data_IF_124543976623
#
_entry.id   IF_124543976623
#
_cell.length_a   1.000
_cell.length_b   1.000
_cell.length_c   1.000
_cell.angle_alpha   90.00
_cell.angle_beta   90.00
_cell.angle_gamma   90.00
#
_symmetry.space_group_name_H-M   'P 1'
#
loop_
_entity.id
_entity.type
_entity.pdbx_description
1 polymer ?
#
# COMPACT_ATOMS: atom_id res chain seq x y z
N UNK A 1 11.12 16.69 -2.98
CA UNK A 1 11.49 16.81 -1.58
C UNK A 1 11.07 15.69 -0.22
N UNK A 2 12.19 14.77 -0.78
CA UNK A 2 11.85 13.52 0.64
C UNK A 2 12.88 13.41 1.87
N UNK A 3 12.72 14.39 3.10
CA UNK A 3 13.37 14.48 3.76
C UNK A 3 12.40 14.24 5.36
N UNK A 4 12.35 12.45 5.80
CA UNK A 4 11.28 12.34 6.46
C UNK A 4 11.25 10.98 6.95
N UNK A 5 12.65 10.35 7.52
CA UNK A 5 12.99 8.85 7.60
C UNK A 5 13.76 8.80 9.57
N UNK A 6 12.62 9.34 10.34
CA UNK A 6 12.98 9.48 11.59
C UNK A 6 11.94 8.33 12.09
N UNK A 7 11.69 7.02 11.21
CA UNK A 7 11.04 5.54 12.05
C UNK A 7 11.92 4.62 12.06
N UNK A 8 11.86 4.45 13.99
CA UNK A 8 13.19 4.00 14.18
C UNK A 8 12.83 2.00 14.06
N UNK A 9 11.70 1.79 13.43
CA UNK A 9 11.65 0.59 12.56
C UNK A 9 11.91 -0.25 11.49
N UNK A 10 12.06 1.23 10.37
CA UNK A 10 12.91 1.16 8.94
C UNK A 10 14.22 1.02 9.20
N UNK A 11 14.67 1.24 10.09
CA UNK A 11 16.22 1.28 10.42
C UNK A 11 16.49 -0.65 9.81
N UNK A 12 16.59 -0.97 10.58
CA UNK A 12 16.26 -2.90 9.85
C UNK A 12 16.57 -2.58 8.30
N UNK A 13 15.96 -2.22 7.60
CA UNK A 13 15.56 -2.15 6.47
C UNK A 13 16.47 -1.25 5.34
N UNK A 14 17.51 0.15 6.35
CA UNK A 14 18.69 0.68 5.96
C UNK A 14 20.19 0.06 6.19
N UNK A 15 20.43 0.25 4.98
CA UNK A 15 22.12 -0.08 4.89
C UNK A 15 22.91 0.73 5.43
N UNK A 16 22.72 2.19 4.88
CA UNK A 16 23.71 3.00 5.59
C UNK A 16 23.31 4.68 5.12
N UNK A 17 23.69 5.63 6.76
CA UNK A 17 23.74 7.20 6.07
C UNK A 17 24.30 7.64 5.15
N UNK A 18 24.01 8.48 4.06
CA UNK A 18 24.96 9.35 3.30
C UNK A 18 25.08 10.59 4.05
N UNK A 19 25.86 11.59 4.01
CA UNK A 19 26.48 12.58 4.62
C UNK A 19 25.24 13.52 4.56
N UNK A 20 24.34 13.61 3.63
CA UNK A 20 23.36 14.32 3.36
C UNK A 20 21.89 13.91 4.31
N UNK A 21 22.13 13.24 4.93
CA UNK A 21 20.59 12.66 5.71
C UNK A 21 19.76 11.99 5.10
N UNK A 22 20.10 11.53 4.24
CA UNK A 22 19.59 10.56 3.18
C UNK A 22 19.80 8.64 3.52
N UNK A 23 18.99 8.08 3.79
CA UNK A 23 19.06 6.70 3.99
C UNK A 23 18.78 5.70 2.96
N UNK A 24 19.97 5.21 2.72
CA UNK A 24 19.78 3.92 1.49
C UNK A 24 19.19 2.38 2.04
N UNK A 25 18.11 1.92 1.52
CA UNK A 25 17.52 1.46 1.82
C UNK A 25 18.33 -0.12 0.70
N UNK A 26 18.53 -1.02 1.76
CA UNK A 26 18.74 -2.61 1.18
C UNK A 26 17.76 -3.04 -0.01
N UNK A 27 18.16 -3.22 -1.15
CA UNK A 27 17.92 -3.73 -1.99
C UNK A 27 17.49 -5.45 -1.54
N UNK A 28 18.26 -5.77 -1.55
CA UNK A 28 18.01 -7.14 -1.43
C UNK A 28 16.90 -7.59 -0.60
N UNK A 29 16.60 -6.98 0.48
CA UNK A 29 15.21 -6.79 1.72
C UNK A 29 14.45 -6.37 1.17
N UNK A 30 14.11 -5.75 0.61
CA UNK A 30 13.12 -4.99 -0.14
C UNK A 30 12.59 -5.99 -1.50
N UNK A 31 13.39 -6.88 -2.13
CA UNK A 31 13.26 -8.11 -2.90
C UNK A 31 12.26 -9.20 -2.32
N UNK A 32 13.11 -9.64 -0.97
CA UNK A 32 12.46 -10.16 -0.52
C UNK A 32 11.21 -10.60 0.53
N UNK A 33 10.93 -8.79 0.33
CA UNK A 33 9.28 -8.44 0.86
C UNK A 33 8.18 -7.97 -0.08
N UNK A 34 8.72 -7.79 -1.83
CA UNK A 34 8.00 -8.12 -2.42
C UNK A 34 7.96 -9.32 -3.13
N UNK A 35 8.65 -10.25 -2.97
CA UNK A 35 8.10 -11.59 -2.91
C UNK A 35 7.40 -12.42 -1.85
N UNK A 36 7.60 -11.54 -0.86
CA UNK A 36 6.22 -12.33 -0.03
C UNK A 36 5.23 -11.76 -0.01
N UNK A 37 4.97 -10.65 -0.22
CA UNK A 37 3.93 -9.86 -0.77
C UNK A 37 2.78 -10.45 -1.75
N UNK A 38 3.78 -10.58 -3.10
CA UNK A 38 3.04 -11.62 -3.90
C UNK A 38 2.39 -13.02 -3.17
N UNK A 39 3.34 -13.48 -2.83
CA UNK A 39 2.70 -15.01 -2.39
C UNK A 39 1.71 -14.75 -1.92
N UNK A 40 1.22 -13.31 -0.52
CA UNK A 40 0.10 -13.25 0.10
C UNK A 40 -1.21 -12.99 -0.86
N UNK A 41 -0.72 -12.45 -1.95
CA UNK A 41 -2.08 -11.95 -2.64
C UNK A 41 -1.95 -13.16 -3.53
N UNK A 42 -1.81 -14.12 -3.88
CA UNK A 42 -1.49 -15.42 -4.82
C UNK A 42 -2.67 -16.17 -3.58
N UNK A 43 -2.14 -16.11 -2.57
CA UNK A 43 -3.06 -16.85 -1.57
C UNK A 43 -4.74 -16.72 -1.92
N UNK A 44 -5.18 -15.66 -1.88
CA UNK A 44 -6.30 -15.08 -2.12
C UNK A 44 -7.43 -16.21 -2.76
N UNK A 45 -8.33 -16.24 -2.95
CA UNK A 45 -9.10 -17.44 -4.11
C UNK A 45 -9.83 -16.28 -5.12
N UNK A 46 -10.43 -15.15 -4.52
CA UNK A 46 -10.88 -14.30 -4.94
C UNK A 46 -10.12 -13.28 -5.07
N UNK A 47 -9.69 -12.32 -6.44
CA UNK A 47 -8.92 -11.59 -6.41
C UNK A 47 -9.83 -9.80 -6.25
N UNK A 48 -11.00 -10.08 -6.65
CA UNK A 48 -12.33 -9.12 -6.16
C UNK A 48 -11.92 -8.49 -4.64
N UNK A 49 -11.75 -9.27 -3.86
CA UNK A 49 -11.90 -9.22 -2.29
C UNK A 49 -10.40 -8.29 -1.66
N UNK A 50 -9.63 -8.22 -2.55
CA UNK A 50 -8.78 -7.40 -2.70
C UNK A 50 -9.21 -5.81 -2.68
N UNK A 51 -7.91 -5.14 -1.78
CA UNK A 51 -8.44 -3.57 -2.04
C UNK A 51 -7.21 -3.42 -2.52
N UNK A 52 -6.69 -2.14 -2.87
CA UNK A 52 -5.86 -1.63 -3.33
C UNK A 52 -6.22 0.11 -3.35
N UNK A 53 -5.34 0.82 -2.40
CA UNK A 53 -6.00 2.30 -2.44
C UNK A 53 -5.14 3.19 -2.33
N UNK A 54 -4.72 4.22 -2.69
CA UNK A 54 -3.60 5.44 -2.86
C UNK A 54 -5.05 6.70 -2.72
N UNK A 55 -4.09 7.56 -1.95
CA UNK A 55 -5.00 8.99 -1.78
C UNK A 55 -3.84 9.91 -2.85
N UNK A 56 -2.50 9.54 -2.77
CA UNK A 56 -1.67 10.26 -3.39
C UNK A 56 -2.10 10.38 -4.81
N UNK A 57 -2.02 11.51 -5.42
CA UNK A 57 -2.04 11.34 -7.04
C UNK A 57 -1.47 10.87 -7.92
N UNK A 58 -0.17 10.89 -7.26
CA UNK A 58 0.83 10.14 -8.09
C UNK A 58 0.49 8.38 -8.17
N UNK A 59 0.06 8.01 -7.00
CA UNK A 59 -0.15 6.39 -7.07
C UNK A 59 -1.56 5.51 -7.63
N UNK A 60 -2.77 7.19 -7.91
CA UNK A 60 -3.68 6.86 -8.33
C UNK A 60 -3.99 5.61 -9.67
N UNK A 61 -2.89 6.26 -10.30
CA UNK A 61 -2.84 5.75 -11.70
C UNK A 61 -2.92 4.13 -11.83
N UNK A 62 -1.72 3.98 -10.92
CA UNK A 62 -1.07 2.61 -10.42
C UNK A 62 -1.86 1.99 -10.07
N UNK A 63 -2.62 2.51 -9.13
CA UNK A 63 -3.87 1.49 -8.32
C UNK A 63 -4.92 0.78 -9.69
N UNK A 64 -5.30 1.94 -10.02
CA UNK A 64 -6.33 1.30 -11.28
C UNK A 64 -5.65 0.39 -12.10
N UNK A 65 -4.14 0.51 -12.80
CA UNK A 65 -3.57 -0.35 -13.76
C UNK A 65 -3.20 -1.55 -12.73
N UNK A 66 -3.12 -1.64 -11.76
CA UNK A 66 -2.83 -2.95 -10.92
C UNK A 66 -4.26 -3.79 -10.79
N UNK A 67 -5.24 -2.94 -10.68
CA UNK A 67 -6.68 -3.55 -10.72
C UNK A 67 -6.68 -4.17 -11.62
N UNK A 68 -6.51 -3.35 -12.86
CA UNK A 68 -7.04 -4.03 -14.05
C UNK A 68 -6.49 -5.54 -14.35
N UNK A 69 -5.30 -5.41 -14.41
CA UNK A 69 -4.54 -6.90 -14.49
C UNK A 69 -4.86 -7.98 -13.50
N UNK A 70 -4.95 -7.44 -12.39
CA UNK A 70 -5.06 -8.56 -11.56
C UNK A 70 -6.95 -8.86 -10.92
N UNK A 71 -7.51 -7.69 -11.32
CA UNK A 71 -8.67 -8.48 -11.33
C UNK A 71 -9.13 -7.74 -9.61
N UNK A 72 -8.57 -7.27 -9.06
CA UNK A 72 -8.49 -6.59 -7.53
C UNK A 72 -9.44 -5.18 -7.69
N UNK A 73 -10.28 -4.88 -6.75
CA UNK A 73 -10.82 -3.86 -6.39
C UNK A 73 -10.08 -2.53 -6.32
N UNK A 74 -10.03 -0.98 -6.87
CA UNK A 74 -8.76 -0.42 -6.62
C UNK A 74 -9.51 1.28 -6.02
N UNK A 75 -9.66 1.48 -4.94
CA UNK A 75 -9.62 2.91 -4.29
C UNK A 75 -9.00 3.65 -4.77
N UNK A 76 -8.85 4.75 -5.92
CA UNK A 76 -8.12 5.56 -5.95
C UNK A 76 -9.03 7.41 -5.58
N UNK A 77 -7.76 7.76 -4.65
CA UNK A 77 -8.03 9.06 -4.36
C UNK A 77 -8.54 9.06 -3.06
N UNK A 78 -9.85 9.87 -2.64
CA UNK A 78 -10.30 10.11 -1.31
C UNK A 78 -11.01 8.78 -0.70
N UNK A 79 -10.34 8.45 0.65
CA UNK A 79 -10.94 7.46 1.34
C UNK A 79 -12.44 7.92 1.92
N UNK A 80 -13.40 7.52 1.14
CA UNK A 80 -15.24 7.68 2.34
C UNK A 80 -14.96 6.79 3.61
N UNK A 81 -14.21 7.97 4.90
CA UNK A 81 -14.23 7.09 6.62
C UNK A 81 -16.17 6.02 6.32
N UNK A 82 -15.96 5.10 7.36
CA UNK A 82 -17.04 4.10 6.83
C UNK A 82 -17.35 2.80 5.86
N UNK A 83 -15.79 3.25 4.77
CA UNK A 83 -16.00 1.84 3.62
C UNK A 83 -15.87 0.68 4.44
N UNK A 84 -15.42 0.56 5.40
CA UNK A 84 -14.75 -1.05 5.74
C UNK A 84 -15.82 -1.26 6.94
N UNK A 85 -16.65 -0.25 7.72
CA UNK A 85 -17.69 -0.59 8.92
C UNK A 85 -18.75 -0.12 8.81
N UNK A 86 -19.06 0.72 8.02
CA UNK A 86 -20.82 1.16 7.74
C UNK A 86 -21.46 0.11 6.58
N UNK A 87 -22.33 -0.52 6.91
CA UNK A 87 -23.03 -1.78 6.15
C UNK A 87 -23.99 -0.91 5.78
N UNK A 88 -24.54 -0.06 5.65
CA UNK A 88 -25.31 0.78 5.30
C UNK A 88 -25.59 1.77 4.25
N UNK A 89 -23.68 2.13 3.60
CA UNK A 89 -22.80 2.80 3.07
C UNK A 89 -23.05 1.98 1.58
N UNK A 90 -23.58 3.11 0.34
CA UNK A 90 -23.43 2.08 -1.11
C UNK A 90 -21.94 1.74 -1.16
N UNK A 91 -20.84 2.96 -0.89
CA UNK A 91 -19.60 1.47 -1.03
C UNK A 91 -19.06 0.66 -0.15
N UNK A 92 -20.29 0.64 0.44
CA UNK A 92 -19.43 -1.07 1.53
C UNK A 92 -18.82 -1.82 0.79
N UNK A 93 -17.83 -2.02 1.10
CA UNK A 93 -16.72 -3.22 0.84
C UNK A 93 -16.05 -3.94 2.27
N UNK A 94 -16.24 -5.25 2.10
CA UNK A 94 -15.17 -5.98 3.04
C UNK A 94 -14.00 -6.72 2.16
N UNK A 95 -12.72 -6.53 2.41
CA UNK A 95 -11.50 -6.77 1.82
C UNK A 95 -10.65 -8.21 3.06
N UNK A 96 -10.88 -9.07 1.85
CA UNK A 96 -9.77 -10.27 2.82
C UNK A 96 -8.18 -9.32 3.26
N UNK A 97 -7.76 -8.68 2.14
CA UNK A 97 -6.23 -8.43 2.12
C UNK A 97 -7.07 -6.66 1.16
N UNK A 98 -5.76 -5.81 2.03
CA UNK A 98 -5.99 -4.47 1.68
C UNK A 98 -4.33 -4.18 1.18
N UNK A 99 -4.02 -3.18 0.01
CA UNK A 99 -2.71 -3.05 -0.12
C UNK A 99 -2.66 -1.35 -0.26
N UNK A 100 -1.86 -0.95 0.46
CA UNK A 100 -1.78 0.56 0.76
C UNK A 100 -0.39 1.19 -0.18
N UNK A 101 -0.23 2.16 -0.62
CA UNK A 101 0.40 2.66 -1.51
C UNK A 101 1.48 3.51 -0.21
N UNK A 102 0.81 4.45 0.39
CA UNK A 102 1.32 5.17 1.60
C UNK A 102 0.66 5.13 2.89
N UNK A 103 1.20 4.68 4.29
CA UNK A 103 0.58 4.51 5.26
C UNK A 103 0.54 5.93 6.42
N UNK A 104 1.10 7.19 5.09
CA UNK A 104 1.34 8.38 6.22
C UNK A 104 -0.20 9.22 5.57
N UNK A 105 -0.04 8.78 4.28
CA UNK A 105 -1.54 9.64 3.73
C UNK A 105 -2.80 8.92 3.62
N UNK A 106 -2.67 7.62 3.81
CA UNK A 106 -3.94 6.80 3.83
C UNK A 106 -3.93 6.27 4.81
N UNK A 107 -3.30 6.31 6.40
CA UNK A 107 -3.75 6.52 7.66
C UNK A 107 -5.16 6.49 8.12
N UNK A 108 -6.14 7.14 7.05
CA UNK A 108 -7.79 7.14 7.87
C UNK A 108 -8.41 5.80 7.29
N UNK A 109 -7.95 4.54 6.55
CA UNK A 109 -8.41 3.21 5.74
C UNK A 109 -8.25 2.72 7.13
#
# INVERSE_FOLDING_TARGET
MFYGWKNWVLIVYCLFECKVGIYIINLGKTWEKLQLAARVIVAIEHAEDIIVQSARPYGQRAVLKFAQYTGAHAIAGRHTPGTFTNQLQTSFSEPRLLILTDPRTDHQV
#
